data_IF_802661117434
#
_entry.id   IF_802661117434
#
_cell.length_a   1.000
_cell.length_b   1.000
_cell.length_c   1.000
_cell.angle_alpha   90.00
_cell.angle_beta   90.00
_cell.angle_gamma   90.00
#
_symmetry.space_group_name_H-M   'P 1'
#
loop_
_entity.id
_entity.type
_entity.pdbx_description
1 polymer ?
#
# COMPACT_ATOMS: atom_id res chain seq x y z
N UNK A 1 -4.86 -48.76 19.79
CA UNK A 1 -4.69 -47.66 20.20
C UNK A 1 -4.41 -46.12 18.99
N UNK A 2 -5.37 -45.29 19.12
CA UNK A 2 -5.88 -44.26 18.20
C UNK A 2 -6.53 -42.98 18.71
N UNK A 3 -6.71 -43.13 20.34
CA UNK A 3 -7.03 -41.85 20.81
C UNK A 3 -5.76 -40.49 20.47
N UNK A 4 -4.97 -40.42 20.21
CA UNK A 4 -3.90 -39.49 19.49
C UNK A 4 -4.70 -38.44 18.57
N UNK A 5 -5.11 -39.37 17.36
CA UNK A 5 -5.03 -38.69 16.50
C UNK A 5 -6.16 -38.15 16.41
N UNK A 6 -8.02 -38.03 16.85
CA UNK A 6 -8.60 -37.61 17.75
C UNK A 6 -8.87 -36.15 17.84
N UNK A 7 -7.84 -36.13 18.69
CA UNK A 7 -7.79 -34.69 19.65
C UNK A 7 -7.55 -33.69 18.97
N UNK A 8 -5.72 -34.16 17.70
CA UNK A 8 -5.19 -33.37 16.82
C UNK A 8 -6.53 -32.51 15.42
N UNK A 9 -7.19 -34.18 15.64
CA UNK A 9 -8.32 -33.35 14.19
C UNK A 9 -9.40 -32.26 14.75
N UNK A 10 -9.86 -32.74 16.20
CA UNK A 10 -10.63 -31.52 16.49
C UNK A 10 -10.12 -30.13 16.73
N UNK A 11 -9.22 -29.84 17.38
CA UNK A 11 -7.81 -28.60 17.21
C UNK A 11 -7.78 -28.40 15.74
N UNK A 12 -7.35 -29.14 14.78
CA UNK A 12 -7.84 -28.51 13.60
C UNK A 12 -8.74 -27.91 13.16
N UNK A 13 -10.22 -28.61 13.31
CA UNK A 13 -11.77 -28.38 12.82
C UNK A 13 -11.70 -27.09 13.28
N UNK A 14 -11.20 -26.84 15.01
CA UNK A 14 -11.87 -25.48 15.38
C UNK A 14 -10.66 -24.69 14.90
N UNK A 15 -9.47 -24.57 14.69
CA UNK A 15 -9.21 -23.96 13.47
C UNK A 15 -9.37 -22.74 12.57
N UNK A 16 -10.23 -24.29 11.54
CA UNK A 16 -10.67 -24.10 10.61
C UNK A 16 -12.29 -23.32 10.51
N UNK A 17 -12.90 -23.67 12.16
CA UNK A 17 -14.28 -23.46 12.05
C UNK A 17 -13.87 -21.96 12.34
N UNK A 18 -12.94 -21.72 13.21
CA UNK A 18 -12.73 -20.05 13.73
C UNK A 18 -12.79 -19.10 12.80
N UNK A 19 -11.17 -19.75 11.53
CA UNK A 19 -11.17 -18.89 10.32
C UNK A 19 -12.11 -18.69 9.40
N UNK A 20 -13.22 -19.87 9.62
CA UNK A 20 -14.49 -19.74 8.62
C UNK A 20 -15.22 -18.40 9.29
N UNK A 21 -15.69 -18.46 10.96
CA UNK A 21 -16.15 -17.99 11.27
C UNK A 21 -16.19 -16.19 11.42
N UNK A 22 -14.54 -16.14 11.26
CA UNK A 22 -13.83 -14.79 10.96
C UNK A 22 -14.03 -13.93 9.91
N UNK A 23 -13.86 -15.35 8.61
CA UNK A 23 -14.51 -14.92 7.21
C UNK A 23 -15.51 -14.41 7.04
N UNK A 24 -16.89 -14.92 7.45
CA UNK A 24 -18.11 -14.65 7.79
C UNK A 24 -17.73 -13.24 8.77
N UNK A 25 -17.74 -13.48 9.79
CA UNK A 25 -17.56 -11.95 10.60
C UNK A 25 -16.99 -10.79 9.31
N UNK A 26 -16.29 -10.69 9.04
CA UNK A 26 -15.05 -9.83 8.09
C UNK A 26 -16.54 -9.37 6.79
N UNK A 27 -16.62 -10.38 5.93
CA UNK A 27 -17.46 -10.13 5.39
C UNK A 27 -18.58 -9.84 5.38
N UNK A 28 -18.90 -9.33 6.90
CA UNK A 28 -20.34 -8.90 7.23
C UNK A 28 -20.00 -7.27 7.65
N UNK A 29 -18.60 -6.79 7.29
CA UNK A 29 -18.68 -5.70 7.17
C UNK A 29 -19.02 -4.74 6.35
N UNK A 30 -20.46 -4.21 6.59
CA UNK A 30 -21.48 -3.38 5.81
C UNK A 30 -20.95 -3.11 4.03
N UNK A 31 -21.48 -3.97 2.99
CA UNK A 31 -21.06 -4.12 1.91
C UNK A 31 -21.10 -2.22 1.64
N UNK A 32 -21.91 -1.21 2.03
CA UNK A 32 -21.59 0.19 2.31
C UNK A 32 -20.64 0.91 2.94
N UNK A 33 -19.74 0.23 4.21
CA UNK A 33 -17.97 0.41 4.57
C UNK A 33 -17.58 0.34 2.89
N UNK A 34 -17.42 -0.78 2.68
CA UNK A 34 -16.40 -1.27 1.56
C UNK A 34 -16.37 -0.04 0.57
N UNK A 35 -18.09 0.30 0.12
CA UNK A 35 -18.33 1.18 -0.87
C UNK A 35 -17.82 2.29 -0.91
N UNK A 36 -18.04 2.95 0.48
CA UNK A 36 -17.19 4.34 0.94
C UNK A 36 -15.76 3.95 0.77
N UNK A 37 -15.65 3.09 1.14
CA UNK A 37 -13.80 3.32 0.83
C UNK A 37 -13.59 2.83 -0.57
N UNK A 38 -14.37 2.25 -1.36
CA UNK A 38 -13.90 2.23 -3.07
C UNK A 38 -14.05 3.42 -2.89
N UNK A 39 -15.00 4.23 -3.10
CA UNK A 39 -15.30 5.78 -3.39
C UNK A 39 -14.22 6.49 -3.29
N UNK A 40 -13.99 6.67 -2.02
CA UNK A 40 -12.91 7.08 -1.49
C UNK A 40 -11.32 7.56 -2.40
N UNK A 41 -11.18 6.01 -2.19
CA UNK A 41 -9.98 5.02 -3.24
C UNK A 41 -9.71 5.82 -4.35
N UNK A 42 -11.09 5.66 -5.25
CA UNK A 42 -11.24 6.46 -6.60
C UNK A 42 -10.88 7.53 -7.15
N UNK A 43 -10.98 8.39 -5.55
CA UNK A 43 -11.38 9.92 -5.88
C UNK A 43 -10.40 10.30 -5.37
N UNK A 44 -9.74 9.80 -4.58
CA UNK A 44 -8.38 10.29 -4.08
C UNK A 44 -6.96 9.35 -3.73
N UNK A 45 -6.79 8.22 -3.71
CA UNK A 45 -5.88 7.41 -3.93
C UNK A 45 -5.42 7.67 -5.16
N UNK A 46 -6.17 7.12 -6.21
CA UNK A 46 -6.23 7.23 -7.63
C UNK A 46 -5.43 8.07 -8.12
N UNK A 47 -5.47 9.29 -7.19
CA UNK A 47 -4.76 10.51 -7.76
C UNK A 47 -3.50 11.07 -6.81
N UNK A 48 -3.47 9.96 -6.10
CA UNK A 48 -1.99 10.63 -5.54
C UNK A 48 -2.34 11.48 -4.05
N UNK A 49 -3.76 11.57 -3.91
CA UNK A 49 -4.19 12.50 -3.18
C UNK A 49 -4.38 12.15 -1.76
N UNK A 50 -3.60 11.47 -0.83
CA UNK A 50 -3.85 10.54 0.45
C UNK A 50 -4.09 11.43 1.37
N UNK A 51 -4.02 12.61 1.54
CA UNK A 51 -4.04 13.58 2.81
C UNK A 51 -5.65 14.10 2.48
N UNK A 52 -6.38 13.92 1.54
CA UNK A 52 -7.70 14.82 1.27
C UNK A 52 -8.02 13.25 1.16
N UNK A 53 -7.85 12.25 0.76
CA UNK A 53 -8.27 10.58 1.20
C UNK A 53 -8.43 10.59 2.56
N UNK A 54 -7.29 10.82 3.35
CA UNK A 54 -7.76 10.49 4.61
C UNK A 54 -8.42 11.55 5.37
N UNK A 55 -8.56 12.94 5.31
CA UNK A 55 -9.77 13.57 5.72
C UNK A 55 -11.39 13.08 5.41
N UNK A 56 -11.20 12.83 4.40
CA UNK A 56 -12.85 12.13 3.78
C UNK A 56 -12.94 11.02 4.76
N UNK A 57 -11.96 10.05 5.12
CA UNK A 57 -12.31 8.72 5.84
C UNK A 57 -12.47 9.04 7.07
N UNK A 58 -12.16 10.62 7.64
CA UNK A 58 -12.64 10.65 9.36
C UNK A 58 -13.91 10.82 9.14
N UNK A 59 -14.67 11.76 8.48
CA UNK A 59 -15.51 12.22 8.04
C UNK A 59 -16.65 10.86 8.24
N UNK A 60 -16.43 10.01 7.91
CA UNK A 60 -17.45 8.97 7.43
C UNK A 60 -17.85 8.47 9.14
N UNK A 61 -18.93 8.40 9.29
CA UNK A 61 -19.23 7.63 10.67
C UNK A 61 -19.38 6.11 10.53
N UNK A 62 -18.84 5.88 11.54
CA UNK A 62 -18.61 4.13 12.18
C UNK A 62 -19.39 3.64 12.28
N UNK A 63 -20.23 2.45 11.97
CA UNK A 63 -21.18 1.66 12.56
C UNK A 63 -20.36 0.36 13.71
N UNK A 64 -19.26 0.02 13.87
CA UNK A 64 -18.40 -0.77 15.03
C UNK A 64 -17.06 -1.06 14.63
N UNK A 65 -16.75 -1.93 15.92
CA UNK A 65 -15.23 -1.80 15.81
C UNK A 65 -14.38 -2.02 14.77
N UNK A 66 -14.56 -3.20 13.66
CA UNK A 66 -13.72 -3.34 12.55
C UNK A 66 -14.11 -2.15 11.65
N UNK A 67 -15.04 -1.49 11.25
CA UNK A 67 -14.51 -0.35 10.71
C UNK A 67 -13.75 0.95 11.10
N UNK A 68 -13.59 0.62 12.38
CA UNK A 68 -12.83 1.87 13.05
C UNK A 68 -11.02 1.18 13.05
N UNK A 69 -11.06 0.06 12.81
CA UNK A 69 -9.65 -0.72 13.00
C UNK A 69 -9.22 -0.82 11.51
N UNK A 70 -10.00 -0.91 10.25
CA UNK A 70 -10.06 -0.65 9.25
C UNK A 70 -9.96 0.70 8.37
N UNK A 71 -10.38 1.85 9.38
CA UNK A 71 -9.99 3.46 9.12
C UNK A 71 -8.97 3.71 9.43
N UNK A 72 -8.29 3.17 10.38
CA UNK A 72 -7.14 3.76 11.46
C UNK A 72 -5.91 3.00 10.58
N UNK A 73 -6.36 1.74 9.82
CA UNK A 73 -4.95 0.74 8.99
C UNK A 73 -5.28 2.30 7.98
N UNK A 74 -6.30 2.19 7.23
CA UNK A 74 -6.46 3.38 5.69
C UNK A 74 -5.49 4.73 6.21
N UNK A 75 -5.85 5.07 7.27
CA UNK A 75 -5.40 6.53 7.82
C UNK A 75 -3.79 6.24 7.72
N UNK A 76 -3.17 5.24 8.73
CA UNK A 76 -1.88 4.97 8.81
C UNK A 76 -1.11 5.16 7.00
N UNK A 77 -1.82 3.84 6.28
CA UNK A 77 -1.47 4.04 4.93
C UNK A 77 -1.35 5.42 4.10
N UNK A 78 -2.19 6.24 4.51
CA UNK A 78 -3.07 7.43 3.50
C UNK A 78 -1.21 8.00 4.06
N UNK A 79 -0.95 8.43 5.46
CA UNK A 79 0.59 8.92 6.13
C UNK A 79 1.94 8.62 5.46
N UNK A 80 2.00 7.29 5.03
CA UNK A 80 2.74 6.69 4.52
C UNK A 80 3.08 6.66 3.11
N UNK A 81 2.08 6.92 2.45
CA UNK A 81 2.06 7.23 1.43
C UNK A 81 2.19 8.63 0.53
N UNK A 82 2.06 9.58 1.42
CA UNK A 82 2.51 11.13 1.45
C UNK A 82 3.68 10.32 1.47
N UNK A 83 4.33 10.20 2.37
CA UNK A 83 5.49 10.68 2.28
C UNK A 83 6.57 9.64 1.33
N UNK A 84 5.72 8.83 0.67
CA UNK A 84 6.49 7.75 -0.53
C UNK A 84 6.56 8.89 -1.23
N UNK A 85 5.84 9.64 -1.93
CA UNK A 85 5.72 10.54 -2.93
C UNK A 85 6.74 11.77 -2.83
N UNK A 86 6.39 12.02 -1.44
CA UNK A 86 7.89 13.28 -0.83
C UNK A 86 9.05 12.29 -0.99
N UNK A 87 9.44 11.32 -0.75
CA UNK A 87 10.65 10.68 -0.79
C UNK A 87 10.99 10.36 -2.42
N UNK A 88 9.98 10.49 -2.95
CA UNK A 88 9.95 10.22 -4.72
C UNK A 88 10.57 11.84 -5.06
N UNK A 89 9.91 12.41 -4.52
CA UNK A 89 9.98 13.81 -5.55
C UNK A 89 11.49 14.68 -4.62
N UNK A 90 11.97 14.37 -3.72
CA UNK A 90 13.61 14.82 -3.22
C UNK A 90 14.20 14.02 -3.79
N UNK A 91 14.06 12.73 -4.28
CA UNK A 91 15.39 11.55 -5.03
C UNK A 91 15.06 11.64 -6.42
N UNK A 92 14.29 11.70 -7.09
CA UNK A 92 14.12 12.29 -8.38
C UNK A 92 14.26 13.93 -8.99
N UNK A 93 14.79 14.33 -8.40
CA UNK A 93 15.87 15.76 -8.78
C UNK A 93 16.63 15.45 -10.12
N UNK A 94 16.80 16.38 -10.88
CA UNK A 94 17.42 16.32 -12.01
C UNK A 94 19.03 15.25 -11.76
N UNK A 95 18.43 14.58 -12.83
CA UNK A 95 19.11 13.34 -13.35
C UNK A 95 19.02 12.01 -12.37
N UNK A 96 17.38 11.06 -12.13
CA UNK A 96 17.02 9.76 -12.81
C UNK A 96 17.03 9.64 -13.80
N UNK A 97 18.11 9.28 -15.28
CA UNK A 97 18.37 8.72 -15.87
C UNK A 97 17.93 7.46 -15.86
N UNK A 98 17.59 6.45 -16.58
CA UNK A 98 17.25 5.52 -16.47
C UNK A 98 16.15 4.29 -16.45
N UNK A 99 15.01 5.04 -15.84
CA UNK A 99 14.11 3.76 -15.10
C UNK A 99 12.94 4.64 -16.35
N UNK A 100 12.24 3.15 -16.46
CA UNK A 100 11.48 3.16 -17.55
C UNK A 100 10.14 3.36 -16.85
N UNK A 101 9.20 4.01 -17.15
CA UNK A 101 8.41 4.69 -16.77
C UNK A 101 6.98 4.66 -17.15
N UNK A 102 6.16 3.44 -16.92
CA UNK A 102 5.04 3.39 -17.81
C UNK A 102 3.81 4.10 -17.17
N UNK A 103 3.33 4.76 -17.97
CA UNK A 103 1.98 5.45 -17.83
C UNK A 103 0.48 4.24 -17.73
N UNK A 104 -0.55 4.87 -16.92
CA UNK A 104 -1.19 4.00 -16.94
C UNK A 104 -2.49 4.03 -18.10
N UNK A 105 -1.92 4.45 -18.84
CA UNK A 105 -2.38 4.62 -20.26
C UNK A 105 -1.84 3.28 -21.33
N UNK A 106 -0.53 2.90 -20.55
CA UNK A 106 0.45 1.79 -21.52
C UNK A 106 1.40 2.78 -22.04
N UNK A 107 1.88 3.81 -22.01
CA UNK A 107 2.85 4.09 -22.50
C UNK A 107 4.10 4.25 -22.03
N UNK A 108 5.19 4.16 -22.88
CA UNK A 108 6.38 3.82 -21.76
C UNK A 108 7.49 4.90 -21.79
N UNK A 109 7.84 5.77 -20.93
CA UNK A 109 8.66 7.01 -20.98
C UNK A 109 10.27 6.33 -20.33
N UNK A 110 11.19 6.66 -21.13
CA UNK A 110 12.72 5.71 -20.95
C UNK A 110 13.31 6.99 -19.88
N UNK A 111 12.70 8.46 -19.44
CA UNK A 111 14.02 9.33 -19.03
C UNK A 111 12.95 9.93 -18.17
N UNK A 112 13.01 9.80 -17.18
CA UNK A 112 12.81 11.05 -15.81
C UNK A 112 13.53 11.89 -15.78
N UNK A 113 13.45 13.31 -16.02
CA UNK A 113 13.93 14.32 -16.14
C UNK A 113 14.16 15.03 -15.26
N UNK A 114 13.04 15.28 -13.85
CA UNK A 114 13.01 15.58 -12.59
C UNK A 114 11.72 15.40 -12.21
N UNK A 115 11.51 15.90 -10.84
CA UNK A 115 10.34 15.66 -10.44
C UNK A 115 9.63 17.24 -9.98
N UNK A 116 8.46 17.24 -9.48
CA UNK A 116 7.75 18.11 -9.32
C UNK A 116 6.52 17.97 -8.29
N UNK A 117 5.98 18.49 -7.16
CA UNK A 117 4.88 18.25 -6.37
C UNK A 117 3.77 17.49 -6.80
N UNK A 118 3.44 17.78 -7.57
CA UNK A 118 2.15 16.98 -8.25
C UNK A 118 2.60 16.23 -9.46
N UNK A 119 3.55 15.82 -9.76
CA UNK A 119 4.06 14.77 -10.58
C UNK A 119 5.68 14.29 -11.15
N UNK A 120 6.22 13.81 -12.10
CA UNK A 120 7.33 14.25 -12.84
C UNK A 120 7.41 14.47 -14.04
N UNK A 121 8.39 14.61 -14.24
CA UNK A 121 8.88 15.43 -15.82
C UNK A 121 9.49 14.42 -16.34
N UNK A 122 9.20 14.03 -17.34
CA UNK A 122 10.03 13.12 -18.88
C UNK A 122 10.53 13.97 -19.70
N UNK A 123 11.23 13.31 -20.16
CA UNK A 123 11.90 13.75 -21.78
C UNK A 123 10.95 12.72 -22.74
N UNK A 124 9.77 13.24 -23.58
CA UNK A 124 8.81 12.74 -24.51
C UNK A 124 9.22 13.57 -26.40
N UNK A 125 9.35 12.85 -27.04
CA UNK A 125 10.03 13.12 -28.62
C UNK A 125 11.38 14.61 -28.28
N UNK A 126 12.16 14.70 -27.53
CA UNK A 126 13.34 16.11 -27.30
C UNK A 126 12.33 16.85 -26.34
N UNK A 127 11.43 16.68 -26.21
CA UNK A 127 10.78 17.88 -25.34
C UNK A 127 10.54 17.35 -23.72
N UNK A 128 10.24 18.62 -22.86
CA UNK A 128 9.94 17.96 -21.43
C UNK A 128 8.64 18.36 -21.73
N UNK A 129 7.96 17.08 -20.82
CA UNK A 129 6.70 17.01 -20.41
C UNK A 129 6.42 16.72 -19.02
N UNK A 130 5.17 17.36 -18.29
CA UNK A 130 4.56 16.80 -17.41
C UNK A 130 3.87 15.27 -17.34
N UNK A 131 4.00 14.64 -16.05
CA UNK A 131 3.45 13.60 -15.86
C UNK A 131 2.68 13.68 -14.61
N UNK A 132 0.90 13.75 -14.60
CA UNK A 132 0.57 13.49 -12.87
C UNK A 132 0.81 12.88 -12.33
N UNK A 133 0.82 12.98 -11.24
CA UNK A 133 0.20 11.03 -10.57
C UNK A 133 -0.07 9.99 -10.82
N UNK A 134 -1.46 10.45 -10.78
CA UNK A 134 -2.89 9.67 -11.39
C UNK A 134 -2.35 9.32 -12.85
N UNK A 135 -1.43 9.76 -13.58
CA UNK A 135 -1.06 9.21 -14.84
C UNK A 135 0.29 8.18 -14.88
N UNK A 136 0.47 7.98 -13.96
CA UNK A 136 1.42 7.28 -13.68
C UNK A 136 1.16 5.58 -13.43
N UNK A 137 1.33 4.56 -13.76
CA UNK A 137 1.41 3.45 -13.31
C UNK A 137 1.93 3.00 -12.10
N UNK A 138 1.26 3.06 -10.89
CA UNK A 138 1.85 2.95 -9.59
C UNK A 138 2.87 1.86 -9.40
N UNK A 139 2.68 0.59 -10.21
CA UNK A 139 4.22 -0.06 -10.18
C UNK A 139 5.28 0.38 -10.63
N UNK A 140 5.68 1.57 -11.47
CA UNK A 140 6.79 2.12 -12.07
C UNK A 140 7.02 2.86 -11.15
N UNK A 141 6.06 3.51 -10.02
CA UNK A 141 6.30 4.20 -8.42
C UNK A 141 6.98 3.52 -7.60
N UNK A 142 6.52 2.49 -7.60
CA UNK A 142 7.41 1.57 -6.59
C UNK A 142 8.68 0.89 -7.19
N UNK A 143 9.10 0.65 -8.36
CA UNK A 143 9.97 0.29 -9.24
C UNK A 143 11.18 1.95 -8.70
N UNK A 144 10.68 2.43 -9.22
CA UNK A 144 11.50 4.10 -8.62
C UNK A 144 11.72 4.23 -7.29
N UNK A 145 10.62 3.57 -6.57
CA UNK A 145 11.19 3.95 -4.70
C UNK A 145 12.02 2.63 -4.49
N UNK A 146 12.30 1.56 -5.13
CA UNK A 146 12.96 0.56 -5.20
C UNK A 146 14.52 0.89 -5.33
N UNK A 147 15.20 1.80 -6.12
CA UNK A 147 16.21 2.48 -5.78
C UNK A 147 16.56 3.08 -4.44
N UNK A 148 15.93 3.97 -4.29
CA UNK A 148 16.23 4.57 -3.06
C UNK A 148 16.32 3.66 -1.85
N UNK A 149 15.62 1.90 -1.86
CA UNK A 149 15.79 1.01 -0.99
C UNK A 149 16.78 0.50 -1.07
N UNK A 150 17.45 -0.08 -2.03
CA UNK A 150 18.92 -0.22 -2.41
C UNK A 150 19.99 0.45 -2.16
N UNK A 151 19.98 1.83 -2.20
CA UNK A 151 20.70 2.61 -1.83
C UNK A 151 20.95 3.35 0.04
N UNK A 152 19.53 2.86 0.76
CA UNK A 152 19.52 3.01 2.26
C UNK A 152 20.13 1.68 2.80
N UNK A 153 21.47 2.23 3.23
CA UNK A 153 22.39 1.20 4.66
C UNK A 153 22.27 1.15 5.42
N UNK A 154 20.94 2.13 6.22
CA UNK A 154 21.01 1.85 7.67
C UNK A 154 19.55 1.46 7.64
N UNK A 155 19.39 0.43 8.09
CA UNK A 155 18.30 -0.49 8.43
C UNK A 155 16.68 0.07 9.60
N UNK A 156 17.06 1.61 9.52
CA UNK A 156 16.34 2.52 10.19
C UNK A 156 15.40 3.41 8.91
N UNK A 157 16.26 3.36 8.11
CA UNK A 157 16.16 4.35 6.85
C UNK A 157 15.39 3.31 5.48
N UNK A 158 16.05 2.15 5.45
CA UNK A 158 15.51 1.18 5.27
C UNK A 158 13.71 0.77 4.83
N UNK A 159 13.60 0.50 6.56
CA UNK A 159 12.41 -0.02 7.08
C UNK A 159 10.89 1.57 6.92
N UNK A 160 11.86 2.61 7.57
CA UNK A 160 10.37 3.74 7.27
C UNK A 160 10.97 3.83 5.64
N UNK A 161 10.99 3.05 4.36
CA UNK A 161 11.02 3.58 2.97
C UNK A 161 10.01 1.75 2.94
N UNK A 162 10.69 0.87 3.52
CA UNK A 162 9.06 -0.04 3.43
C UNK A 162 7.96 -0.29 3.61
N UNK A 163 7.92 0.89 4.87
CA UNK A 163 6.40 1.02 5.43
C UNK A 163 5.53 1.95 4.58
N UNK A 164 6.75 3.12 3.64
CA UNK A 164 5.94 3.95 2.75
C UNK A 164 5.17 3.87 1.61
N UNK A 165 6.33 2.59 1.19
CA UNK A 165 6.29 1.25 -0.11
C UNK A 165 4.68 0.85 0.38
N UNK A 166 4.52 0.00 1.39
CA UNK A 166 3.78 -0.93 1.27
C UNK A 166 2.37 0.03 1.97
N UNK A 167 2.50 0.88 2.58
CA UNK A 167 1.22 2.36 2.33
C UNK A 167 1.02 2.64 1.14
N UNK A 168 1.56 3.23 0.24
CA UNK A 168 1.26 3.74 -1.28
C UNK A 168 0.89 2.41 -1.92
N UNK A 169 0.97 1.70 -1.93
CA UNK A 169 1.04 -0.25 -2.85
C UNK A 169 -0.57 -0.47 -2.01
N UNK A 170 -1.09 -0.69 -0.65
CA UNK A 170 -1.61 -1.18 0.11
C UNK A 170 -3.01 0.10 -0.87
N UNK A 171 -3.06 1.27 -1.07
CA UNK A 171 -3.73 1.82 -1.47
C UNK A 171 -4.10 1.99 -2.90
N UNK A 172 -3.54 1.64 -3.39
CA UNK A 172 -3.47 1.29 -4.81
C UNK A 172 -3.85 -0.19 -5.31
N UNK A 173 -3.89 -0.83 -4.40
CA UNK A 173 -4.74 -2.05 -4.39
C UNK A 173 -3.80 -3.19 -4.86
N UNK A 174 -1.84 -2.69 -4.64
CA UNK A 174 -0.41 -3.52 -5.00
C UNK A 174 -0.64 -4.73 -4.27
N UNK A 175 -1.35 -5.65 -3.65
CA UNK A 175 -1.66 -6.64 -2.44
C UNK A 175 -0.42 -7.59 -2.62
N UNK A 176 0.21 -8.19 -3.66
CA UNK A 176 0.92 -9.01 -4.22
C UNK A 176 2.80 -8.47 -3.99
N UNK A 177 2.34 -7.52 -4.21
CA UNK A 177 4.03 -6.43 -3.81
C UNK A 177 3.51 -5.93 -2.65
N UNK A 178 3.00 -5.57 -2.05
CA UNK A 178 2.38 -5.60 -0.46
C UNK A 178 3.01 -6.36 0.26
N UNK A 179 3.36 -7.85 -0.19
CA UNK A 179 3.34 -8.72 0.75
C UNK A 179 4.46 -9.13 1.06
N UNK A 180 5.21 -9.16 -0.42
CA UNK A 180 6.86 -8.90 -0.25
C UNK A 180 7.63 -8.04 0.01
N UNK A 181 7.13 -6.80 -0.12
CA UNK A 181 7.36 -5.61 1.01
C UNK A 181 7.29 -6.16 2.57
N UNK A 182 6.24 -6.47 3.21
CA UNK A 182 6.15 -6.55 4.91
C UNK A 182 6.88 -8.03 5.21
N UNK A 183 6.68 -8.90 4.21
CA UNK A 183 8.29 -9.89 4.34
C UNK A 183 9.58 -9.49 4.64
N UNK A 184 9.92 -8.59 3.51
CA UNK A 184 11.28 -7.88 3.80
C UNK A 184 11.19 -7.13 5.26
N UNK A 185 10.41 -6.29 5.72
CA UNK A 185 10.26 -5.40 6.56
C UNK A 185 10.08 -5.83 8.05
N UNK A 186 9.77 -7.61 8.04
CA UNK A 186 9.56 -8.17 8.95
C UNK A 186 10.95 -8.75 9.56
N UNK A 187 11.94 -9.06 8.50
CA UNK A 187 13.49 -9.78 8.56
C UNK A 187 14.01 -8.08 9.98
N UNK A 188 13.61 -6.87 9.04
CA UNK A 188 14.02 -6.11 9.60
C UNK A 188 13.65 -5.62 11.31
N UNK A 189 12.19 -5.12 11.40
CA UNK A 189 11.36 -5.35 12.18
C UNK A 189 10.34 -6.24 12.60
N UNK A 190 10.88 -7.46 13.16
CA UNK A 190 10.22 -8.11 13.42
C UNK A 190 8.14 -8.13 14.11
N UNK A 191 8.35 -6.88 14.95
CA UNK A 191 7.27 -6.27 15.74
C UNK A 191 6.10 -5.65 14.83
N UNK A 192 6.90 -5.45 13.64
CA UNK A 192 5.49 -5.65 12.22
C UNK A 192 4.74 -6.50 11.81
N UNK A 193 5.37 -7.73 11.97
CA UNK A 193 4.38 -8.81 11.80
C UNK A 193 3.16 -8.89 12.72
N UNK A 194 2.83 -8.53 13.63
CA UNK A 194 1.75 -8.32 14.35
C UNK A 194 0.69 -7.33 14.03
N UNK A 195 1.13 -6.14 13.57
CA UNK A 195 0.35 -5.53 13.00
C UNK A 195 -0.11 -5.72 11.63
N UNK A 196 0.89 -5.89 10.49
CA UNK A 196 0.75 -6.17 9.31
C UNK A 196 -0.58 -7.29 9.30
N UNK A 197 -0.25 -8.53 10.05
CA UNK A 197 -1.58 -9.80 10.43
C UNK A 197 -3.01 -9.31 11.13
N UNK A 198 -3.06 -8.02 11.87
CA UNK A 198 -3.79 -7.40 12.12
C UNK A 198 -4.69 -6.95 10.66
N UNK A 199 -3.80 -6.14 10.38
CA UNK A 199 -4.42 -5.98 9.02
C UNK A 199 -4.71 -6.46 7.89
N UNK A 200 -4.54 -7.83 7.75
CA UNK A 200 -4.52 -8.52 6.59
C UNK A 200 -6.17 -9.03 7.34
N UNK A 201 -5.91 -9.51 8.50
CA UNK A 201 -7.24 -10.28 8.96
C UNK A 201 -8.42 -9.23 8.96
N UNK A 202 -8.41 -7.97 9.64
CA UNK A 202 -9.41 -6.88 9.35
C UNK A 202 -9.93 -6.59 7.91
N UNK A 203 -8.93 -6.64 6.50
CA UNK A 203 -9.43 -6.87 5.34
C UNK A 203 -9.95 -7.83 5.36
N UNK A 204 -10.11 -8.97 5.58
CA UNK A 204 -10.34 -10.47 5.56
C UNK A 204 -9.54 -10.87 3.91
N UNK A 205 -8.12 -10.16 4.00
CA UNK A 205 -7.15 -10.64 2.66
C UNK A 205 -6.33 -12.10 3.57
#
# INVERSE_FOLDING_TARGET
MTTGRARFNVKVWQSVLRERLRYLRNRKVDDAWGLLCGKVARKYFSDGKFAAGANALQEIELAGDLERSQRAALLFFSAEAEKFLEDLVRVLGPGAAGIELRTRSGLLHSQVIGSQESGLMVEDAGAARSLDWKEIDPRSLLDLHRALLDEATEKSIRSRLLVNAIGFGWLNGLTDECREMAEELVKIRPDFSVQWEQILEDFGK
#
